data_IF_235363849718
#
_entry.id   IF_235363849718
#
_cell.length_a   1.000
_cell.length_b   1.000
_cell.length_c   1.000
_cell.angle_alpha   90.00
_cell.angle_beta   90.00
_cell.angle_gamma   90.00
#
_symmetry.space_group_name_H-M   'P 1'
#
loop_
_entity.id
_entity.type
_entity.pdbx_description
1 polymer ?
#
# COMPACT_ATOMS: atom_id res chain seq x y z
N UNK A 1 -7.70 14.02 -22.48
CA UNK A 1 -9.18 14.03 -22.54
C UNK A 1 -10.52 14.88 -23.21
N UNK A 2 -9.50 16.07 -23.57
CA UNK A 2 -10.39 17.16 -24.08
C UNK A 2 -10.82 16.22 -25.77
N UNK A 3 -10.07 15.65 -26.52
CA UNK A 3 -10.54 15.03 -27.88
C UNK A 3 -12.21 13.78 -27.42
N UNK A 4 -12.44 13.71 -26.40
CA UNK A 4 -13.46 12.37 -26.27
C UNK A 4 -14.98 13.58 -26.15
N UNK A 5 -14.53 14.22 -25.66
CA UNK A 5 -15.74 15.48 -25.74
C UNK A 5 -15.98 16.31 -26.32
N UNK A 6 -17.32 17.24 -26.35
CA UNK A 6 -17.33 18.58 -27.86
C UNK A 6 -16.60 19.56 -26.52
N UNK A 7 -15.46 19.98 -26.29
CA UNK A 7 -15.24 20.92 -25.54
C UNK A 7 -14.33 21.67 -26.39
N UNK A 8 -14.23 22.75 -26.32
CA UNK A 8 -13.38 24.33 -26.39
C UNK A 8 -12.37 24.25 -25.63
N UNK A 9 -11.03 23.95 -25.89
CA UNK A 9 -10.12 24.02 -24.94
C UNK A 9 -9.00 25.58 -25.64
N UNK A 10 -8.61 26.29 -24.76
CA UNK A 10 -8.08 27.63 -24.47
C UNK A 10 -6.35 27.49 -24.29
N UNK A 11 -5.65 28.60 -24.41
CA UNK A 11 -4.74 28.55 -23.56
C UNK A 11 -4.80 29.16 -22.50
N UNK A 12 -3.82 28.75 -21.88
CA UNK A 12 -3.75 29.59 -19.94
C UNK A 12 -3.80 31.01 -20.39
N UNK A 13 -3.01 31.71 -21.10
CA UNK A 13 -2.70 33.40 -21.49
C UNK A 13 -4.72 33.65 -21.36
N UNK A 14 -5.00 32.81 -22.21
CA UNK A 14 -6.64 33.32 -22.73
C UNK A 14 -8.00 33.00 -21.23
N UNK A 15 -7.12 33.20 -20.11
CA UNK A 15 -8.16 32.76 -19.10
C UNK A 15 -8.85 33.68 -18.60
N UNK A 16 -8.03 35.20 -18.50
CA UNK A 16 -8.91 36.48 -17.97
C UNK A 16 -9.74 36.95 -19.03
N UNK A 17 -9.68 36.43 -20.16
CA UNK A 17 -10.66 36.91 -21.27
C UNK A 17 -11.85 35.74 -21.18
N UNK A 18 -11.35 34.45 -20.96
CA UNK A 18 -12.65 33.78 -20.97
C UNK A 18 -13.24 33.28 -19.48
N UNK A 19 -12.91 33.91 -18.64
CA UNK A 19 -13.52 34.09 -17.41
C UNK A 19 -13.96 35.34 -17.23
N UNK A 20 -14.25 36.59 -18.29
CA UNK A 20 -15.30 37.13 -18.02
C UNK A 20 -16.79 37.18 -19.35
N UNK A 21 -16.45 35.95 -19.69
CA UNK A 21 -17.48 35.16 -20.66
C UNK A 21 -18.20 34.60 -19.55
N UNK A 22 -17.89 33.57 -18.84
CA UNK A 22 -18.37 32.87 -17.83
C UNK A 22 -19.55 33.29 -16.84
N UNK A 23 -20.24 32.70 -16.48
CA UNK A 23 -21.75 32.39 -15.35
C UNK A 23 -20.69 31.68 -14.28
N UNK A 24 -20.28 30.56 -14.75
CA UNK A 24 -19.68 29.35 -14.25
C UNK A 24 -18.34 29.49 -13.82
N UNK A 25 -18.06 29.19 -12.97
CA UNK A 25 -15.93 28.78 -12.98
C UNK A 25 -16.21 27.42 -12.13
N UNK A 26 -15.48 26.21 -12.80
CA UNK A 26 -15.00 25.38 -11.84
C UNK A 26 -13.53 25.08 -12.23
N UNK A 27 -13.24 24.94 -10.90
CA UNK A 27 -11.78 24.78 -10.23
C UNK A 27 -11.60 23.66 -9.80
N UNK A 28 -10.68 22.75 -10.79
CA UNK A 28 -10.32 21.25 -10.71
C UNK A 28 -8.89 21.27 -10.95
N UNK A 29 -8.06 21.73 -10.09
CA UNK A 29 -6.39 21.95 -10.55
C UNK A 29 -5.78 21.48 -9.60
N UNK A 30 -4.56 20.93 -9.81
CA UNK A 30 -3.49 20.39 -9.15
C UNK A 30 -3.23 21.57 -7.74
N UNK A 31 -2.50 21.66 -6.59
CA UNK A 31 -2.33 22.38 -5.70
C UNK A 31 -1.70 23.20 -6.69
N UNK A 32 -2.13 24.48 -7.09
CA UNK A 32 -1.65 26.06 -7.20
C UNK A 32 -2.75 27.06 -6.99
N UNK A 33 -2.24 27.78 -5.79
CA UNK A 33 -2.66 28.98 -5.41
C UNK A 33 -2.67 30.20 -6.73
N UNK A 34 -3.45 30.28 -7.10
CA UNK A 34 -4.00 31.54 -8.20
C UNK A 34 -4.45 32.87 -8.03
N UNK A 35 -3.86 33.67 -8.13
CA UNK A 35 -4.00 35.17 -7.62
C UNK A 35 -6.00 35.25 -8.35
N UNK A 36 -7.20 34.36 -8.23
CA UNK A 36 -8.20 34.71 -8.80
C UNK A 36 -8.89 35.84 -8.93
N UNK A 37 -8.72 36.82 -7.77
CA UNK A 37 -9.26 38.25 -7.39
C UNK A 37 -8.68 38.87 -8.49
N UNK A 38 -7.43 38.96 -8.82
CA UNK A 38 -6.60 40.29 -9.70
C UNK A 38 -7.28 39.43 -11.67
N UNK A 39 -7.49 38.39 -11.46
CA UNK A 39 -8.42 37.65 -12.92
C UNK A 39 -9.68 38.20 -13.09
N UNK A 40 -10.34 38.09 -12.10
CA UNK A 40 -11.81 38.42 -12.37
C UNK A 40 -12.10 39.77 -12.29
N UNK A 41 -12.12 40.22 -13.71
CA UNK A 41 -12.62 41.72 -14.38
C UNK A 41 -14.07 41.57 -14.87
N UNK A 42 -15.28 41.12 -13.85
CA UNK A 42 -16.75 41.17 -14.30
C UNK A 42 -17.58 41.79 -13.87
N UNK A 43 -18.26 42.67 -14.58
CA UNK A 43 -19.42 43.21 -13.56
C UNK A 43 -21.24 42.41 -13.27
N UNK A 44 -21.02 41.46 -14.06
CA UNK A 44 -21.93 39.85 -14.46
C UNK A 44 -22.05 39.16 -12.62
N UNK A 45 -22.79 38.16 -12.58
CA UNK A 45 -22.49 37.55 -11.35
C UNK A 45 -22.26 36.46 -11.55
N UNK A 46 -20.82 35.79 -10.82
CA UNK A 46 -20.11 35.11 -11.45
C UNK A 46 -20.31 33.69 -10.11
N UNK A 47 -20.11 32.58 -10.47
CA UNK A 47 -20.21 31.32 -9.68
C UNK A 47 -18.43 30.93 -9.75
N UNK A 48 -18.11 30.66 -8.56
CA UNK A 48 -16.73 29.94 -8.68
C UNK A 48 -17.08 28.77 -7.80
N UNK A 49 -16.77 27.81 -8.27
CA UNK A 49 -16.93 25.91 -7.62
C UNK A 49 -15.77 25.55 -8.10
N UNK A 50 -14.84 25.67 -6.29
CA UNK A 50 -13.62 24.91 -5.87
C UNK A 50 -13.67 23.62 -5.47
N UNK A 51 -13.30 22.83 -6.75
CA UNK A 51 -13.34 21.10 -6.08
C UNK A 51 -11.69 20.96 -5.85
N UNK A 52 -11.01 21.48 -5.61
CA UNK A 52 -9.07 21.38 -5.57
C UNK A 52 -9.40 21.03 -4.05
N UNK A 53 -8.29 20.11 -3.63
CA UNK A 53 -8.27 19.75 -2.49
C UNK A 53 -6.15 19.50 -2.32
N UNK A 54 -5.43 20.63 -1.91
CA UNK A 54 -6.27 21.89 -1.41
C UNK A 54 -6.83 23.01 -1.98
N UNK A 55 -7.29 24.28 -1.54
CA UNK A 55 -7.85 25.09 -1.93
C UNK A 55 -6.98 25.79 -3.08
N UNK A 56 -7.48 25.93 -4.23
CA UNK A 56 -7.11 26.76 -5.32
C UNK A 56 -7.54 28.00 -5.30
N UNK A 57 -9.20 28.09 -4.81
CA UNK A 57 -9.24 29.63 -4.87
C UNK A 57 -9.49 30.57 -3.50
N UNK A 58 -8.18 31.33 -3.27
CA UNK A 58 -8.50 32.16 -2.20
C UNK A 58 -9.83 32.67 -1.83
N UNK A 59 -10.39 32.63 -0.24
CA UNK A 59 -11.27 33.83 0.13
C UNK A 59 -11.07 35.39 0.00
N UNK A 60 -9.96 36.32 -0.78
CA UNK A 60 -10.26 37.23 -0.81
C UNK A 60 -10.79 37.58 -2.12
N UNK A 61 -11.96 36.61 -2.88
CA UNK A 61 -12.45 36.36 -4.21
C UNK A 61 -13.77 37.17 -3.82
N UNK A 62 -14.12 36.61 -2.57
CA UNK A 62 -15.45 36.91 -1.39
C UNK A 62 -15.47 38.65 -1.09
N UNK A 63 -14.44 39.43 -1.49
CA UNK A 63 -14.64 41.14 -1.41
C UNK A 63 -15.22 41.61 -2.79
N UNK A 64 -15.42 40.62 -4.25
CA UNK A 64 -16.05 41.21 -5.14
C UNK A 64 -17.16 41.18 -5.40
N UNK A 65 -18.33 42.14 -5.08
CA UNK A 65 -19.65 42.08 -4.57
C UNK A 65 -20.65 41.20 -5.85
N UNK A 66 -19.95 40.59 -6.85
CA UNK A 66 -20.81 39.72 -7.75
C UNK A 66 -20.38 38.71 -8.07
N UNK A 67 -19.15 38.41 -6.83
CA UNK A 67 -18.50 36.68 -7.02
C UNK A 67 -19.52 35.97 -5.61
N UNK A 68 -19.98 34.71 -6.04
CA UNK A 68 -20.01 33.62 -5.16
C UNK A 68 -19.58 32.65 -5.38
N UNK A 69 -18.46 32.08 -4.45
CA UNK A 69 -17.62 30.63 -4.34
C UNK A 69 -18.29 29.74 -3.24
N UNK A 70 -18.59 28.72 -3.54
CA UNK A 70 -18.85 27.24 -3.32
C UNK A 70 -17.64 26.23 -3.51
N UNK A 71 -17.13 25.92 -2.30
CA UNK A 71 -15.85 24.55 -2.40
C UNK A 71 -16.49 23.29 -1.90
N UNK A 72 -16.06 22.54 -2.42
CA UNK A 72 -16.31 21.25 -2.67
C UNK A 72 -16.82 20.76 -0.56
N UNK A 73 -15.94 21.21 -0.41
CA UNK A 73 -16.61 20.54 1.58
C UNK A 73 -17.95 21.80 1.92
N UNK A 74 -18.01 22.58 1.31
CA UNK A 74 -19.37 22.93 1.58
C UNK A 74 -20.77 22.29 0.85
N UNK A 75 -20.32 22.11 0.02
CA UNK A 75 -21.44 20.92 -1.03
C UNK A 75 -21.68 19.78 -0.74
N UNK A 76 -21.25 19.00 0.35
CA UNK A 76 -21.05 17.91 1.38
C UNK A 76 -21.70 18.43 2.01
N UNK A 77 -21.61 19.32 3.06
CA UNK A 77 -23.04 19.45 3.97
C UNK A 77 -24.31 19.61 2.86
N UNK A 78 -24.58 20.05 2.01
CA UNK A 78 -25.98 20.56 1.57
C UNK A 78 -26.75 18.94 0.61
N UNK A 79 -26.29 17.78 1.07
CA UNK A 79 -26.53 16.36 0.47
C UNK A 79 -26.65 15.14 1.87
N UNK A 80 -27.59 15.62 1.88
CA UNK A 80 -27.78 14.59 3.22
C UNK A 80 -28.80 13.22 2.93
N UNK A 81 -29.47 12.87 2.12
CA UNK A 81 -30.29 12.04 1.21
C UNK A 81 -29.01 11.20 0.67
N UNK A 82 -28.54 11.54 0.02
CA UNK A 82 -27.13 10.67 -1.13
C UNK A 82 -26.36 10.03 0.24
N UNK A 83 -26.03 11.21 0.53
CA UNK A 83 -24.82 10.54 1.94
C UNK A 83 -25.11 9.63 3.24
N UNK A 84 -26.81 9.44 3.62
CA UNK A 84 -27.25 8.83 4.56
C UNK A 84 -27.47 7.37 3.12
N UNK A 85 -27.38 7.19 2.17
CA UNK A 85 -27.52 5.84 1.21
C UNK A 85 -25.79 5.67 1.57
N UNK A 86 -25.37 6.39 0.98
CA UNK A 86 -23.73 5.98 1.12
C UNK A 86 -23.45 5.20 2.69
N UNK A 87 -23.89 5.47 3.86
CA UNK A 87 -23.60 5.45 5.01
C UNK A 87 -24.15 4.08 5.31
N UNK A 88 -25.10 3.77 4.64
CA UNK A 88 -25.82 2.31 5.00
C UNK A 88 -24.55 1.35 3.70
N UNK A 89 -23.51 1.50 3.22
CA UNK A 89 -22.84 0.82 2.42
C UNK A 89 -21.59 0.46 3.11
N UNK A 90 -21.11 1.49 4.05
CA UNK A 90 -20.43 1.38 5.15
C UNK A 90 -20.14 0.16 5.73
N UNK A 91 -20.80 -0.61 6.42
CA UNK A 91 -20.85 -1.64 7.29
C UNK A 91 -20.49 -3.07 6.46
N UNK A 92 -21.10 -2.79 4.86
CA UNK A 92 -20.55 -4.12 3.89
C UNK A 92 -19.01 -3.31 3.71
N UNK A 93 -18.68 -2.19 3.38
CA UNK A 93 -16.98 -2.14 3.17
C UNK A 93 -15.72 -2.78 4.34
N UNK A 94 -16.85 -2.17 5.78
CA UNK A 94 -16.22 -2.79 6.62
C UNK A 94 -15.66 -4.49 6.93
N UNK A 95 -16.90 -5.20 6.84
CA UNK A 95 -16.78 -6.72 6.72
C UNK A 95 -15.54 -7.16 5.57
N UNK A 96 -15.41 -6.47 4.07
CA UNK A 96 -14.48 -6.42 3.46
C UNK A 96 -13.52 -6.44 3.97
N UNK A 97 -13.06 -5.16 4.29
CA UNK A 97 -11.59 -5.19 5.21
C UNK A 97 -11.01 -6.02 6.20
N UNK A 98 -12.53 -6.58 7.00
CA UNK A 98 -12.35 -7.48 8.00
C UNK A 98 -11.70 -8.65 7.37
N UNK A 99 -12.05 -8.99 6.25
CA UNK A 99 -12.05 -10.39 5.65
C UNK A 99 -10.83 -10.28 4.87
N UNK A 100 -10.50 -9.04 4.50
CA UNK A 100 -8.61 -8.95 3.90
C UNK A 100 -7.69 -8.90 4.81
N UNK A 101 -8.17 -8.10 6.17
CA UNK A 101 -7.15 -8.53 7.54
C UNK A 101 -6.66 -9.71 7.54
N UNK A 102 -8.16 -10.69 7.73
CA UNK A 102 -7.71 -11.87 7.92
C UNK A 102 -6.71 -12.86 6.91
N UNK A 103 -6.90 -12.84 5.72
CA UNK A 103 -6.02 -13.41 4.62
C UNK A 103 -4.97 -12.66 4.65
N UNK A 104 -4.82 -11.01 5.27
CA UNK A 104 -3.05 -10.94 5.44
C UNK A 104 -2.48 -11.30 6.48
N UNK A 105 -3.14 -11.64 7.50
CA UNK A 105 -2.70 -12.18 8.92
C UNK A 105 -1.67 -13.85 8.52
N UNK A 106 -3.24 -14.31 7.96
CA UNK A 106 -3.01 -15.71 7.75
C UNK A 106 -1.22 -15.70 6.31
N UNK A 107 -1.46 -14.79 5.39
CA UNK A 107 -0.04 -15.01 4.77
C UNK A 107 0.72 -14.06 5.27
N UNK A 108 0.90 -13.40 6.32
CA UNK A 108 1.99 -13.06 7.33
C UNK A 108 2.69 -14.73 8.09
N UNK A 109 1.67 -14.81 8.57
CA UNK A 109 1.99 -16.11 9.43
C UNK A 109 2.95 -17.22 8.34
N UNK A 110 2.75 -17.25 7.25
CA UNK A 110 2.82 -18.69 6.59
C UNK A 110 4.60 -17.22 6.07
N UNK A 111 5.11 -16.27 6.25
CA UNK A 111 6.34 -15.35 6.21
C UNK A 111 7.53 -16.35 7.45
N UNK A 112 6.42 -15.78 8.50
CA UNK A 112 7.14 -15.45 10.15
C UNK A 112 8.38 -16.46 10.24
N UNK A 113 7.72 -17.44 9.68
CA UNK A 113 8.76 -18.95 10.18
C UNK A 113 10.08 -19.01 8.91
N UNK A 114 10.11 -17.96 8.02
CA UNK A 114 10.71 -18.31 6.66
C UNK A 114 12.07 -18.21 7.48
N UNK A 115 12.69 -17.14 8.22
CA UNK A 115 14.06 -16.68 8.50
C UNK A 115 14.11 -17.85 9.21
N UNK A 116 13.75 -18.47 10.78
CA UNK A 116 13.85 -19.86 11.27
C UNK A 116 14.38 -20.71 10.63
N UNK A 117 13.87 -21.03 9.62
CA UNK A 117 13.77 -22.48 8.81
C UNK A 117 15.06 -22.38 7.87
N UNK A 118 15.29 -20.80 7.33
CA UNK A 118 17.11 -20.38 6.72
C UNK A 118 18.11 -20.46 7.93
N UNK A 119 17.93 -20.31 9.10
CA UNK A 119 18.71 -20.01 10.06
C UNK A 119 19.20 -21.81 10.43
N UNK A 120 18.19 -22.69 10.37
CA UNK A 120 18.08 -24.18 10.75
C UNK A 120 19.24 -24.78 9.67
N UNK A 121 18.55 -24.35 8.45
CA UNK A 121 19.43 -24.62 7.21
C UNK A 121 20.85 -24.41 7.69
N UNK A 122 21.50 -23.36 8.13
CA UNK A 122 22.98 -22.97 7.75
C UNK A 122 22.88 -23.72 8.56
N UNK A 123 22.87 -24.00 9.86
CA UNK A 123 23.12 -24.93 10.89
C UNK A 123 23.58 -26.07 10.69
N UNK A 124 22.43 -26.59 9.99
CA UNK A 124 22.92 -27.81 9.72
C UNK A 124 24.08 -28.01 8.56
N UNK A 125 24.02 -27.13 7.38
CA UNK A 125 24.94 -27.08 7.08
C UNK A 125 26.64 -26.77 7.32
N UNK A 126 26.48 -26.51 8.37
CA UNK A 126 27.72 -26.17 9.23
C UNK A 126 27.80 -27.72 10.02
N UNK A 127 27.21 -27.96 10.56
CA UNK A 127 27.34 -28.93 10.92
C UNK A 127 27.92 -30.57 10.87
N UNK A 128 27.37 -30.47 9.14
CA UNK A 128 27.71 -31.52 8.02
C UNK A 128 29.20 -31.09 7.77
N UNK A 129 29.38 -29.83 7.45
CA UNK A 129 30.89 -29.83 6.93
C UNK A 129 31.83 -30.00 8.51
N UNK A 130 31.18 -29.69 9.57
CA UNK A 130 32.67 -30.38 10.55
C UNK A 130 32.78 -31.70 10.58
N UNK A 131 30.62 -32.77 10.85
CA UNK A 131 31.20 -33.81 10.32
C UNK A 131 32.02 -34.52 9.63
N UNK A 132 31.71 -34.07 8.09
CA UNK A 132 32.71 -34.36 7.06
C UNK A 132 34.12 -34.45 7.15
N UNK A 133 34.68 -33.29 7.96
CA UNK A 133 35.77 -32.99 8.13
C UNK A 133 36.53 -34.05 9.34
N UNK A 134 35.89 -34.50 10.10
CA UNK A 134 35.79 -35.23 11.55
C UNK A 134 36.04 -36.72 10.42
N UNK A 135 35.09 -37.23 9.40
CA UNK A 135 35.43 -38.38 8.50
C UNK A 135 36.24 -38.61 8.15
N UNK A 136 36.53 -36.98 7.19
CA UNK A 136 37.55 -37.57 6.23
C UNK A 136 39.19 -37.99 6.99
N UNK A 137 39.37 -37.10 7.50
CA UNK A 137 40.56 -37.64 8.98
C UNK A 137 40.74 -38.88 9.41
N UNK A 138 39.56 -39.61 10.11
CA UNK A 138 39.27 -40.95 10.37
C UNK A 138 39.39 -41.81 9.21
N UNK A 139 38.89 -41.55 8.02
CA UNK A 139 38.62 -42.35 6.79
C UNK A 139 39.08 -41.67 5.69
N UNK A 140 40.66 -41.49 5.19
CA UNK A 140 41.19 -40.86 3.91
C UNK A 140 40.44 -41.42 2.58
N UNK A 141 39.72 -42.50 2.69
CA UNK A 141 39.08 -43.30 1.47
C UNK A 141 38.06 -42.53 1.34
N UNK A 142 36.97 -41.71 2.13
CA UNK A 142 36.02 -41.22 2.12
C UNK A 142 35.94 -41.09 1.08
N UNK A 143 34.71 -41.18 0.31
CA UNK A 143 34.30 -40.56 -1.71
C UNK A 143 33.81 -39.07 -0.70
N UNK A 144 34.07 -38.01 -0.61
CA UNK A 144 33.78 -36.63 0.01
C UNK A 144 32.81 -35.93 -0.93
N UNK A 145 32.57 -36.33 -2.18
CA UNK A 145 31.80 -35.80 -2.86
C UNK A 145 29.90 -36.56 -2.93
N UNK A 146 30.48 -37.89 -3.05
CA UNK A 146 29.30 -38.96 -2.83
C UNK A 146 28.41 -38.56 -1.29
N UNK A 147 29.46 -38.38 -0.36
CA UNK A 147 29.13 -37.72 1.38
C UNK A 147 28.21 -36.69 0.98
N UNK A 148 29.25 -35.61 0.74
CA UNK A 148 27.84 -34.67 0.19
C UNK A 148 26.51 -34.17 -0.21
N UNK A 149 26.80 -35.28 -1.05
CA UNK A 149 25.51 -34.84 -2.20
C UNK A 149 24.14 -35.52 -0.75
N UNK A 150 24.53 -36.58 -0.81
CA UNK A 150 23.89 -37.32 0.44
C UNK A 150 23.41 -36.23 1.48
N UNK A 151 24.15 -35.83 2.20
CA UNK A 151 24.12 -34.91 3.19
C UNK A 151 23.27 -33.83 3.19
N UNK A 152 23.70 -33.30 1.78
CA UNK A 152 22.62 -31.78 1.58
C UNK A 152 21.05 -32.24 1.21
N UNK A 153 20.91 -33.45 0.52
CA UNK A 153 19.80 -33.84 0.51
C UNK A 153 19.00 -34.38 1.74
N UNK A 154 19.71 -34.88 2.41
CA UNK A 154 18.75 -34.91 3.88
C UNK A 154 18.76 -33.62 4.83
N UNK A 155 19.89 -32.46 4.17
CA UNK A 155 19.57 -31.17 5.01
C UNK A 155 18.23 -30.97 4.29
N UNK A 156 18.35 -30.60 3.11
CA UNK A 156 17.28 -30.49 2.83
C UNK A 156 15.52 -31.17 2.37
N UNK A 157 15.33 -32.45 3.13
CA UNK A 157 14.53 -33.26 3.33
C UNK A 157 13.97 -32.82 4.75
N UNK A 158 14.98 -32.36 5.57
CA UNK A 158 14.55 -32.10 7.01
C UNK A 158 14.03 -30.80 6.94
N UNK A 159 14.48 -29.80 6.22
CA UNK A 159 14.61 -28.42 5.80
C UNK A 159 12.54 -28.00 5.77
N UNK A 160 12.16 -28.68 4.84
CA UNK A 160 11.08 -28.74 3.56
C UNK A 160 10.21 -29.31 4.92
N UNK A 161 10.19 -30.61 5.38
CA UNK A 161 9.18 -31.22 6.45
C UNK A 161 9.09 -29.99 7.33
N UNK A 162 10.32 -29.54 8.24
CA UNK A 162 9.98 -28.33 9.28
C UNK A 162 9.04 -27.45 8.80
N UNK A 163 9.44 -26.42 7.03
CA UNK A 163 8.61 -25.44 6.83
C UNK A 163 7.39 -25.87 6.61
N UNK A 164 7.02 -27.31 6.15
CA UNK A 164 5.81 -28.01 5.78
C UNK A 164 4.88 -27.97 7.39
N UNK A 165 5.48 -28.26 8.18
CA UNK A 165 5.08 -28.41 9.32
C UNK A 165 4.77 -27.04 10.37
N UNK A 166 5.27 -26.05 9.85
CA UNK A 166 5.48 -24.55 10.38
C UNK A 166 4.27 -23.76 9.37
N UNK A 167 4.07 -24.51 8.35
CA UNK A 167 2.82 -23.86 7.40
C UNK A 167 1.57 -24.06 7.76
N UNK A 168 1.40 -25.39 8.38
CA UNK A 168 -0.07 -26.29 8.91
C UNK A 168 -0.20 -26.24 10.45
N UNK A 169 1.04 -25.43 11.56
CA UNK A 169 0.34 -25.56 12.79
C UNK A 169 -0.51 -24.60 12.92
N UNK A 170 -1.54 -24.72 13.77
CA UNK A 170 -2.59 -23.89 14.53
C UNK A 170 -1.84 -22.83 15.10
N UNK A 171 -0.89 -23.50 15.93
CA UNK A 171 -0.05 -22.19 16.75
C UNK A 171 1.34 -22.15 16.16
N UNK A 172 1.68 -21.30 14.97
CA UNK A 172 2.43 -21.28 14.29
C UNK A 172 3.61 -20.57 14.85
N UNK A 173 3.53 -19.46 16.16
CA UNK A 173 4.38 -18.79 17.17
C UNK A 173 5.04 -19.71 18.24
N UNK A 174 3.94 -20.67 18.72
CA UNK A 174 4.59 -21.74 19.53
C UNK A 174 5.58 -22.38 18.98
N UNK A 175 5.73 -22.83 17.61
CA UNK A 175 6.17 -24.35 16.80
C UNK A 175 7.24 -23.45 16.65
N UNK A 176 7.49 -22.33 16.54
CA UNK A 176 8.53 -21.04 16.06
C UNK A 176 9.35 -20.94 17.05
N UNK A 177 9.10 -20.45 18.18
CA UNK A 177 9.90 -20.69 19.51
C UNK A 177 10.46 -21.82 19.65
N UNK A 178 9.35 -23.23 19.46
CA UNK A 178 9.98 -25.19 20.01
C UNK A 178 11.37 -24.73 19.24
N UNK A 179 11.19 -24.48 18.19
CA UNK A 179 12.14 -24.73 16.80
C UNK A 179 13.51 -23.91 16.89
N UNK A 180 13.62 -22.51 17.81
CA UNK A 180 14.17 -21.84 18.24
C UNK A 180 14.89 -22.20 19.90
N UNK A 181 14.58 -22.72 20.40
CA UNK A 181 15.06 -23.27 21.89
C UNK A 181 15.57 -24.45 21.41
N UNK A 182 15.04 -25.45 20.64
CA UNK A 182 15.40 -26.66 20.58
C UNK A 182 16.96 -26.68 19.36
N UNK A 183 16.87 -25.57 18.74
CA UNK A 183 18.27 -25.51 18.17
C UNK A 183 19.17 -24.81 18.26
N UNK A 184 18.94 -23.89 19.27
CA UNK A 184 19.38 -22.47 20.28
C UNK A 184 19.65 -21.34 18.38
N UNK A 185 18.57 -21.19 17.76
CA UNK A 185 18.42 -20.11 16.60
C UNK A 185 18.36 -18.81 17.10
N UNK A 186 19.02 -17.48 16.77
CA UNK A 186 18.61 -16.72 16.94
C UNK A 186 16.90 -15.97 16.84
N UNK A 187 16.29 -15.75 17.80
CA UNK A 187 15.19 -14.79 17.85
C UNK A 187 15.65 -13.43 16.91
N UNK A 188 14.79 -12.92 16.00
CA UNK A 188 14.42 -11.82 15.14
C UNK A 188 14.07 -10.91 16.93
#
# INVERSE_FOLDING_TARGET
>A
MAGKFKLIVKDYADLPVEIRKADIIIVATGPKTYPFKSLIHTENPLLVLDLSIPKNVDDNVLDLPNVTRIHIDELSKITDKTLAERIKEVPKAEKIIIEVIDEFNDWLQTRAFAPTVQALKQMMEKLEQQALAQQQKKHPQLKTKEATLLSQHLIQKITNRVAKHMRNSDNTSESLKTIQNLFNLPSK
#
